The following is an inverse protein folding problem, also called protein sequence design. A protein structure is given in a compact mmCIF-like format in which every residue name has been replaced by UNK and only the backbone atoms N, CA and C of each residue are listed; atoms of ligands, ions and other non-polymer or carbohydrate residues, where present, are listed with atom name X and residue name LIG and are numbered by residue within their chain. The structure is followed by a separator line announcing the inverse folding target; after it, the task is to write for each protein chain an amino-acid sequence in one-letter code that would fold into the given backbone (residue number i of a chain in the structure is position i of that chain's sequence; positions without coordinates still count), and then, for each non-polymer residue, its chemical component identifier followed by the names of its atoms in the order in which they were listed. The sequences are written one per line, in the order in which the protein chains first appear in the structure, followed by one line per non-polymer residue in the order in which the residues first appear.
data_IF_903746858958
#
_entry.id   IF_903746858958
#
_cell.length_a   1.000
_cell.length_b   1.000
_cell.length_c   1.000
_cell.angle_alpha   90.00
_cell.angle_beta   90.00
_cell.angle_gamma   90.00
#
_symmetry.space_group_name_H-M   'P 1'
#
loop_
_entity.id
_entity.type
_entity.pdbx_description
1 polymer ?
#
# COMPACT_ATOMS: atom_id res chain seq x y z
N UNK A 1 0.29 5.24 -12.90
CA UNK A 1 -0.78 4.29 -12.57
C UNK A 1 -1.81 4.51 -11.86
N UNK A 2 -3.17 4.55 -11.38
CA UNK A 2 -4.14 4.39 -10.69
C UNK A 2 -3.98 2.75 -9.92
N UNK A 3 -3.88 2.89 -8.81
CA UNK A 3 -3.90 1.63 -7.76
C UNK A 3 -4.95 1.59 -7.50
N UNK A 4 -5.46 0.06 -7.59
CA UNK A 4 -7.03 -0.40 -7.17
C UNK A 4 -6.49 -1.30 -6.10
N UNK A 5 -7.87 -2.02 -5.07
CA UNK A 5 -7.94 -1.94 -3.82
C UNK A 5 -7.11 -3.53 -3.76
N UNK A 6 -7.22 -4.25 -5.17
CA UNK A 6 -6.49 -5.72 -5.41
C UNK A 6 -4.79 -5.23 -5.39
N UNK A 7 -4.16 -4.49 -6.03
CA UNK A 7 -3.03 -4.10 -6.13
C UNK A 7 -2.66 -3.67 -4.47
N UNK A 8 -3.52 -3.29 -3.57
CA UNK A 8 -3.29 -3.50 -2.26
C UNK A 8 -2.85 -4.58 -1.02
N UNK A 9 -3.96 -5.30 -1.75
CA UNK A 9 -4.66 -6.99 -1.14
C UNK A 9 -3.27 -7.58 -1.73
N UNK A 10 -2.78 -7.78 -2.80
CA UNK A 10 -1.76 -8.09 -3.76
C UNK A 10 -0.53 -7.82 -2.50
N UNK A 11 -0.27 -6.71 -2.26
CA UNK A 11 0.95 -6.76 -1.83
C UNK A 11 1.15 -6.86 -0.28
N UNK A 12 -0.56 -6.74 -0.20
CA UNK A 12 -0.24 -7.44 1.59
C UNK A 12 -0.25 -9.11 1.67
N UNK A 13 -0.67 -9.45 1.05
CA UNK A 13 -0.44 -11.18 0.83
C UNK A 13 1.21 -11.61 0.53
N UNK A 14 1.95 -10.32 0.01
CA UNK A 14 2.97 -10.83 -0.34
C UNK A 14 4.14 -10.36 1.33
N UNK A 15 3.38 -9.80 2.53
CA UNK A 15 3.95 -9.83 3.57
C UNK A 15 3.87 -10.68 4.71
N UNK A 16 5.14 -11.65 5.11
CA UNK A 16 4.62 -13.10 6.11
C UNK A 16 3.61 -12.27 7.00
N UNK A 17 3.41 -13.39 8.01
CA UNK A 17 2.55 -13.39 9.01
C UNK A 17 3.06 -11.80 10.17
N UNK A 18 4.39 -12.50 10.19
CA UNK A 18 4.86 -11.54 11.58
C UNK A 18 5.14 -9.87 10.63
N UNK A 19 5.27 -9.54 9.33
CA UNK A 19 5.05 -8.78 8.84
C UNK A 19 4.02 -7.77 9.10
N UNK A 20 3.31 -8.53 8.22
CA UNK A 20 1.57 -8.24 8.57
C UNK A 20 1.23 -7.97 9.61
N UNK A 21 1.40 -8.38 10.67
CA UNK A 21 1.35 -7.98 12.18
C UNK A 21 1.93 -6.92 12.49
N UNK A 22 3.15 -6.56 12.19
CA UNK A 22 4.10 -5.48 12.18
C UNK A 22 3.22 -4.15 11.28
N UNK A 23 1.91 -4.55 10.15
CA UNK A 23 1.72 -3.59 9.61
C UNK A 23 0.22 -3.17 10.32
N UNK A 24 0.05 -3.97 11.07
CA UNK A 24 -1.77 -3.61 11.58
C UNK A 24 -1.35 -3.04 12.84
N UNK A 25 -0.24 -3.34 13.32
CA UNK A 25 0.67 -2.31 14.62
C UNK A 25 0.12 -1.21 14.46
N UNK A 26 0.88 -0.61 13.36
CA UNK A 26 1.18 0.55 12.60
C UNK A 26 0.29 1.40 12.14
N UNK A 27 -1.18 0.84 12.15
CA UNK A 27 -1.88 1.10 11.56
C UNK A 27 -2.65 2.22 12.67
N UNK A 28 -2.59 1.46 13.83
CA UNK A 28 -3.07 1.89 14.67
C UNK A 28 -2.16 3.30 15.44
N UNK A 29 -0.77 3.72 14.94
CA UNK A 29 0.22 3.92 15.40
C UNK A 29 -0.09 5.62 14.82
N UNK A 30 -0.45 7.21 15.79
CA UNK A 30 -0.50 7.64 15.12
C UNK A 30 0.71 8.95 14.55
N UNK A 31 1.78 8.68 15.56
CA UNK A 31 3.18 9.36 14.65
C UNK A 31 3.37 8.94 13.16
N UNK A 32 3.06 7.87 12.66
CA UNK A 32 3.15 6.82 11.77
C UNK A 32 2.29 7.59 10.59
N UNK A 33 1.06 7.85 10.99
CA UNK A 33 -0.27 7.77 10.11
C UNK A 33 0.06 9.84 9.86
N UNK A 34 0.43 10.22 11.03
CA UNK A 34 0.60 11.71 11.10
C UNK A 34 -0.63 12.24 10.73
N UNK A 35 -1.07 12.65 9.55
CA UNK A 35 -2.63 13.39 8.98
C UNK A 35 -3.60 12.45 8.73
N UNK A 36 -2.92 11.10 8.87
CA UNK A 36 -4.36 10.24 8.59
C UNK A 36 -4.61 9.88 9.61
N UNK A 37 -6.26 9.77 10.16
CA UNK A 37 -6.79 9.31 11.37
C UNK A 37 -6.09 7.70 11.50
N UNK A 38 -5.89 7.54 13.12
CA UNK A 38 -5.56 6.06 13.44
C UNK A 38 -7.13 5.04 13.15
N UNK A 39 -6.02 3.81 13.04
CA UNK A 39 -7.47 2.59 13.12
C UNK A 39 -7.60 2.02 14.38
N UNK A 40 -8.74 1.62 15.24
CA UNK A 40 -8.82 1.33 16.52
C UNK A 40 -8.25 -0.10 16.55
N UNK A 41 -7.59 -0.68 17.72
CA UNK A 41 -7.34 -1.74 17.69
C UNK A 41 -8.01 -2.94 17.51
N UNK A 42 -9.16 -2.54 18.05
CA UNK A 42 -9.97 -4.15 18.32
C UNK A 42 -10.51 -4.18 16.73
N UNK A 43 -10.48 -3.24 16.20
CA UNK A 43 -11.05 -3.25 14.66
C UNK A 43 -9.54 -4.38 13.67
N UNK A 44 -8.53 -4.28 14.38
CA UNK A 44 -7.35 -5.04 13.44
C UNK A 44 -6.61 -6.25 14.05
N UNK A 45 -7.21 -6.71 15.31
CA UNK A 45 -7.07 -7.69 16.04
C UNK A 45 -7.33 -8.95 15.53
N UNK A 46 -8.47 -9.13 14.49
CA UNK A 46 -9.12 -9.89 14.00
C UNK A 46 -9.17 -10.26 12.37
N UNK A 47 -8.95 -9.13 11.68
CA UNK A 47 -8.64 -8.54 10.21
C UNK A 47 -7.56 -9.86 9.73
N UNK A 48 -8.47 -10.29 8.74
CA UNK A 48 -7.55 -10.92 7.79
C UNK A 48 -7.04 -9.84 6.80
N UNK A 49 -6.35 -9.99 5.74
CA UNK A 49 -5.78 -9.44 4.89
C UNK A 49 -6.88 -8.76 3.86
N UNK A 50 -7.64 -9.04 3.22
CA UNK A 50 -9.20 -8.90 2.23
C UNK A 50 -9.94 -7.76 3.88
N UNK A 51 -9.76 -8.08 4.65
CA UNK A 51 -10.58 -7.13 5.80
C UNK A 51 -9.85 -5.64 6.31
N UNK A 52 -8.80 -5.78 5.75
CA UNK A 52 -7.53 -4.89 6.77
C UNK A 52 -7.66 -3.68 5.40
N UNK A 53 -7.59 -4.33 3.86
CA UNK A 53 -7.60 -3.86 2.80
C UNK A 53 -8.91 -3.10 2.41
N UNK A 54 -9.92 -3.26 2.99
CA UNK A 54 -11.46 -3.11 3.22
C UNK A 54 -11.38 -1.83 4.17
N UNK A 55 -11.09 -2.40 5.28
CA UNK A 55 -10.77 -1.38 6.05
C UNK A 55 -10.39 -0.08 5.95
N UNK A 56 -9.15 -0.23 5.33
CA UNK A 56 -7.93 0.96 4.88
C UNK A 56 -9.01 1.94 3.92
N UNK A 57 -9.56 0.88 2.84
CA UNK A 57 -10.07 1.28 1.61
C UNK A 57 -11.62 2.60 2.22
N UNK A 58 -12.23 1.74 3.35
CA UNK A 58 -13.37 2.92 4.00
C UNK A 58 -13.22 3.90 4.74
N UNK A 59 -11.56 3.60 5.51
CA UNK A 59 -11.25 5.04 6.51
C UNK A 59 -10.33 5.74 5.67
N UNK A 60 -9.48 5.49 4.29
CA UNK A 60 -9.41 6.12 3.78
C UNK A 60 -9.28 7.04 2.68
N UNK A 61 -10.45 6.21 1.66
CA UNK A 61 -10.18 6.33 0.40
C UNK A 61 -9.21 5.27 -0.13
N UNK A 62 -9.10 5.12 -1.59
CA UNK A 62 -8.46 4.16 -1.97
C UNK A 62 -6.76 5.23 -2.37
N UNK A 63 -6.67 6.36 -2.53
CA UNK A 63 -6.01 7.10 -2.64
C UNK A 63 -4.83 7.12 -1.02
N UNK A 64 -5.63 7.59 -0.42
CA UNK A 64 -5.24 7.23 1.49
C UNK A 64 -4.96 6.04 1.64
N UNK A 65 -5.26 4.98 1.30
CA UNK A 65 -5.12 3.91 1.68
C UNK A 65 -3.37 2.89 0.98
N UNK A 66 -3.39 3.96 -0.18
CA UNK A 66 -2.20 3.69 -0.78
C UNK A 66 -1.16 4.28 -0.28
N UNK A 67 -1.09 5.26 -0.07
CA UNK A 67 -0.35 6.07 0.68
C UNK A 67 0.01 5.86 1.96
N UNK A 68 -0.98 5.72 2.66
CA UNK A 68 -0.82 4.99 3.99
C UNK A 68 0.21 3.38 4.40
N UNK A 69 -0.28 2.58 3.41
CA UNK A 69 0.43 1.37 2.75
C UNK A 69 1.67 1.73 2.95
N UNK A 70 2.24 2.67 1.66
CA UNK A 70 3.86 3.24 1.00
C UNK A 70 4.63 3.30 2.74
N UNK A 71 4.02 4.04 3.45
CA UNK A 71 4.66 4.74 4.47
C UNK A 71 5.08 3.75 5.85
N UNK A 72 3.72 2.86 5.64
CA UNK A 72 4.45 1.38 6.73
C UNK A 72 5.32 0.78 6.09
N UNK A 73 4.99 -0.04 4.75
CA UNK A 73 5.89 -0.83 3.92
C UNK A 73 7.45 -0.52 4.28
N UNK A 74 7.32 0.83 3.92
CA UNK A 74 9.01 1.72 4.31
C UNK A 74 9.71 1.31 5.49
N UNK A 75 8.45 1.26 6.73
CA UNK A 75 8.89 1.13 7.94
C UNK A 75 9.30 0.12 8.36
N UNK A 76 8.46 -0.88 8.36
CA UNK A 76 9.18 -2.20 8.21
C UNK A 76 10.19 -2.82 7.48
N UNK A 77 10.95 -1.73 6.33
CA UNK A 77 11.67 -2.09 5.17
C UNK A 77 11.43 -2.88 4.24
N UNK A 78 9.92 -3.29 4.07
CA UNK A 78 9.69 -4.26 2.49
C UNK A 78 9.48 -3.14 1.85
N UNK A 79 11.08 -2.68 1.55
CA UNK A 79 10.83 -1.53 0.31
C UNK A 79 10.84 -2.04 -1.18
N UNK A 80 11.23 -3.64 -1.48
CA UNK A 80 10.97 -4.58 -2.44
C UNK A 80 9.12 -4.66 -3.03
N UNK A 81 8.42 -4.06 -1.70
CA UNK A 81 6.97 -3.80 -2.59
C UNK A 81 6.66 -2.65 -2.81
N UNK A 82 7.39 -1.81 -2.02
CA UNK A 82 6.89 -0.41 -2.62
C UNK A 82 7.10 -0.31 -4.37
N UNK A 83 8.37 -0.80 -4.70
CA UNK A 83 8.13 -0.58 -6.12
C UNK A 83 6.76 -0.83 -6.88
N UNK A 84 6.23 -2.51 -6.07
CA UNK A 84 5.23 -2.99 -6.81
C UNK A 84 3.94 -1.99 -7.01
N UNK A 85 3.71 -1.23 -6.00
CA UNK A 85 3.19 -0.29 -5.57
C UNK A 85 3.09 1.52 -6.17
N UNK A 86 4.46 1.38 -7.20
CA UNK A 86 5.19 2.36 -7.70
C UNK A 86 5.00 2.10 -9.16
N UNK A 87 5.08 0.77 -10.04
CA UNK A 87 4.74 0.61 -11.03
C UNK A 87 3.98 1.61 -12.20
N UNK A 88 4.94 2.47 -13.00
CA UNK A 88 3.78 2.91 -13.86
C UNK A 88 3.02 1.67 -15.07
N UNK A 89 2.36 2.28 -15.86
CA UNK A 89 1.55 0.98 -16.81
C UNK A 89 2.60 0.51 -17.59
N UNK A 90 3.16 -0.51 -17.75
CA UNK A 90 4.36 -1.05 -18.58
C UNK A 90 4.02 -0.36 -20.03
N UNK A 91 3.11 0.07 -20.47
CA UNK A 91 2.72 0.60 -21.96
C UNK A 91 2.76 1.93 -21.79
N UNK A 92 3.54 2.91 -20.49
CA UNK A 92 3.99 4.25 -20.79
C UNK A 92 5.46 4.11 -20.95
N UNK A 93 6.39 3.38 -20.78
CA UNK A 93 7.95 3.37 -21.00
C UNK A 93 7.91 2.49 -22.08
N UNK A 94 7.31 2.22 -23.19
CA UNK A 94 7.45 2.09 -24.19
C UNK A 94 6.96 3.20 -25.27
N UNK A 95 6.52 4.34 -24.74
CA UNK A 95 6.16 5.28 -25.55
C UNK A 95 7.20 6.36 -25.57
N UNK A 96 7.58 6.54 -24.73
CA UNK A 96 8.52 7.70 -24.41
C UNK A 96 10.14 7.47 -25.36
N UNK A 97 10.56 6.11 -25.36
CA UNK A 97 11.55 5.36 -26.15
C UNK A 97 11.41 5.52 -27.92
N UNK A 98 10.36 5.47 -28.47
CA UNK A 98 9.92 4.94 -29.70
C UNK A 98 9.69 7.12 -29.99
N UNK A 99 9.30 7.56 -29.11
CA UNK A 99 9.23 9.45 -29.70
C UNK A 99 10.99 9.76 -30.08
N UNK A 100 11.88 9.34 -29.23
CA UNK A 100 13.28 9.92 -29.13
C UNK A 100 14.15 9.45 -29.97
N UNK A 101 13.47 7.98 -30.54
CA UNK A 101 14.10 7.74 -32.08
C UNK A 101 13.75 7.51 -33.66
N UNK A 102 13.03 9.31 -33.63
CA UNK A 102 12.84 10.15 -34.92
C UNK A 102 14.16 11.13 -35.58
N UNK A 103 14.43 10.37 -36.36
CA UNK A 103 15.70 10.66 -36.98
C UNK A 103 15.43 12.92 -37.21
#
# INVERSE_FOLDING_TARGET
RANTPQDLLSTLEDLGDEEFNKFKWLLHQADVLQSFPTIKKSRLETTNRWDTVDLMVQTYRLPGAVEVAKKILERISRNDLLQSLHKPPLDEANRTTLSEMRF
#
